data_IF_317402046808
#
_entry.id   IF_317402046808
#
_cell.length_a   1.000
_cell.length_b   1.000
_cell.length_c   1.000
_cell.angle_alpha   90.00
_cell.angle_beta   90.00
_cell.angle_gamma   90.00
#
_symmetry.space_group_name_H-M   'P 1'
#
loop_
_entity.id
_entity.type
_entity.pdbx_description
1 polymer ?
#
# COMPACT_ATOMS: atom_id res chain seq x y z
N UNK A 1 -5.48 -10.81 16.44
CA UNK A 1 -6.11 -10.61 15.07
C UNK A 1 -6.68 -11.41 14.77
N UNK A 2 -8.27 -11.17 15.26
CA UNK A 2 -9.29 -11.71 14.26
C UNK A 2 -9.68 -10.91 13.06
N UNK A 3 -10.59 -11.13 12.17
CA UNK A 3 -10.88 -10.82 11.06
C UNK A 3 -11.82 -9.65 11.13
N UNK A 4 -12.25 -9.49 11.94
CA UNK A 4 -13.08 -8.68 12.42
C UNK A 4 -12.55 -7.13 12.70
N UNK A 5 -11.05 -7.61 13.54
CA UNK A 5 -10.49 -6.59 13.80
C UNK A 5 -9.50 -5.94 12.56
N UNK A 6 -9.39 -6.17 11.71
CA UNK A 6 -9.00 -5.45 10.86
C UNK A 6 -9.91 -4.74 9.32
N UNK A 7 -9.68 -2.95 9.76
CA UNK A 7 -10.56 -2.24 9.49
C UNK A 7 -10.49 -2.01 8.05
N UNK A 8 -9.54 -2.04 7.14
CA UNK A 8 -9.63 -2.13 5.83
C UNK A 8 -7.75 -2.44 5.47
N UNK A 9 -8.22 -3.00 4.11
CA UNK A 9 -6.93 -3.07 3.23
C UNK A 9 -6.41 -2.15 2.74
N UNK A 10 -4.78 -2.16 2.48
CA UNK A 10 -4.49 -0.76 1.84
C UNK A 10 -5.07 -0.27 0.52
N UNK A 11 -5.55 -1.14 -0.14
CA UNK A 11 -6.21 -0.54 -1.42
C UNK A 11 -7.41 0.16 -1.51
N UNK A 12 -7.95 -0.10 -0.58
CA UNK A 12 -9.21 0.59 0.07
C UNK A 12 -8.77 2.27 0.57
N UNK A 13 -8.02 2.26 1.72
CA UNK A 13 -6.79 3.27 2.15
C UNK A 13 -6.70 4.06 1.21
N UNK A 14 -6.20 3.97 -0.22
CA UNK A 14 -5.48 4.55 -1.56
C UNK A 14 -6.66 5.08 -2.17
N UNK A 15 -7.53 3.92 -2.31
CA UNK A 15 -8.98 4.97 -3.27
C UNK A 15 -9.74 5.96 -2.21
N UNK A 16 -9.52 6.31 -1.17
CA UNK A 16 -10.62 6.63 -0.29
C UNK A 16 -11.85 6.01 0.04
N UNK A 17 -12.06 4.53 0.22
CA UNK A 17 -13.09 3.88 0.84
C UNK A 17 -12.54 3.55 2.23
N UNK A 18 -12.21 3.86 3.17
CA UNK A 18 -11.41 3.75 4.30
C UNK A 18 -11.17 5.09 4.99
N UNK A 19 -11.50 5.11 6.06
CA UNK A 19 -11.36 5.51 7.18
C UNK A 19 -9.99 5.31 8.06
N UNK A 20 -9.16 6.47 7.63
CA UNK A 20 -7.71 6.78 8.13
C UNK A 20 -7.57 7.23 9.32
N UNK A 21 -6.58 7.67 9.74
CA UNK A 21 -6.47 7.83 11.05
C UNK A 21 -7.41 9.34 11.51
N UNK A 22 -7.78 9.77 12.36
CA UNK A 22 -9.15 10.26 12.17
C UNK A 22 -9.13 11.65 14.08
N UNK A 23 -7.77 10.78 15.05
CA UNK A 23 -7.74 11.57 15.71
C UNK A 23 -5.92 11.51 16.36
N UNK A 24 -5.51 12.43 16.92
CA UNK A 24 -4.05 11.96 17.79
C UNK A 24 -3.95 10.67 18.49
N UNK A 25 -5.11 10.32 19.43
CA UNK A 25 -5.24 9.51 20.46
C UNK A 25 -4.82 7.95 19.68
N UNK A 26 -5.39 7.83 18.81
CA UNK A 26 -5.49 6.71 18.26
C UNK A 26 -4.14 6.22 17.66
N UNK A 27 -3.56 4.91 17.91
CA UNK A 27 -2.58 4.34 17.58
C UNK A 27 -2.88 3.24 16.01
N UNK A 28 -2.23 4.02 15.26
CA UNK A 28 -2.78 2.71 14.27
C UNK A 28 -1.66 1.65 13.35
N UNK A 29 -2.25 0.68 13.43
CA UNK A 29 -1.03 -0.90 12.80
C UNK A 29 -1.74 -0.88 11.32
N UNK A 30 -0.37 -1.08 10.44
CA UNK A 30 -0.12 -1.34 9.08
C UNK A 30 0.74 -2.91 9.13
N UNK A 31 -0.38 -3.77 8.75
CA UNK A 31 0.54 -4.81 8.88
C UNK A 31 0.51 -5.83 7.41
N UNK A 32 2.15 -5.67 7.02
CA UNK A 32 2.24 -6.26 5.44
C UNK A 32 2.74 -7.66 5.63
N UNK A 33 2.49 -8.42 4.83
CA UNK A 33 2.85 -9.78 4.20
C UNK A 33 4.04 -9.72 2.75
N UNK A 34 3.72 -8.46 2.34
CA UNK A 34 4.37 -8.21 0.42
C UNK A 34 3.60 -8.90 -0.26
N UNK A 35 3.32 -8.29 -1.65
CA UNK A 35 2.47 -8.42 -2.52
C UNK A 35 3.27 -8.50 -3.93
N UNK A 36 3.10 -9.45 -4.67
CA UNK A 36 4.02 -9.35 -6.13
C UNK A 36 3.45 -8.20 -7.10
N UNK A 37 2.39 -7.48 -6.99
CA UNK A 37 2.15 -6.68 -7.66
C UNK A 37 2.72 -5.66 -6.86
N UNK A 38 3.65 -5.27 -5.95
CA UNK A 38 4.30 -4.50 -5.82
C UNK A 38 5.83 -4.45 -6.63
N UNK A 39 6.08 -5.61 -6.20
CA UNK A 39 7.39 -5.92 -6.45
C UNK A 39 7.25 -5.95 -8.31
N UNK A 40 6.46 -6.24 -8.95
CA UNK A 40 6.22 -5.77 -10.12
C UNK A 40 5.97 -4.52 -11.05
N UNK A 41 5.13 -4.16 -10.12
CA UNK A 41 5.12 -2.35 -10.81
C UNK A 41 6.24 -1.68 -9.96
N UNK A 42 7.01 -1.71 -8.65
CA UNK A 42 8.17 -1.88 -8.57
C UNK A 42 9.55 -1.83 -9.85
N UNK A 43 9.52 -3.29 -10.10
CA UNK A 43 10.46 -3.65 -10.78
C UNK A 43 10.48 -2.69 -12.39
N UNK A 44 8.96 -2.37 -13.03
CA UNK A 44 8.48 -2.02 -14.04
C UNK A 44 9.09 -0.49 -14.49
N UNK A 45 8.70 0.22 -12.75
CA UNK A 45 9.29 1.78 -12.66
C UNK A 45 10.44 1.99 -12.66
N UNK A 46 11.40 0.42 -11.94
CA UNK A 46 12.90 1.11 -11.88
C UNK A 46 13.38 0.95 -13.33
N UNK A 47 13.06 -0.12 -14.40
CA UNK A 47 13.01 -0.55 -15.57
C UNK A 47 12.52 0.53 -16.73
N UNK A 48 11.58 1.40 -16.57
CA UNK A 48 11.44 2.80 -17.74
C UNK A 48 12.08 3.61 -16.87
N UNK A 49 12.68 3.87 -15.57
CA UNK A 49 13.24 5.24 -15.34
C UNK A 49 15.09 4.96 -16.01
N UNK A 50 15.62 3.90 -15.80
CA UNK A 50 16.96 3.77 -16.54
C UNK A 50 16.96 3.05 -17.55
N UNK A 51 15.95 2.24 -18.23
CA UNK A 51 16.68 1.76 -19.73
C UNK A 51 15.55 2.39 -20.46
N UNK A 52 14.28 3.07 -20.31
CA UNK A 52 13.57 3.30 -21.68
C UNK A 52 13.52 4.87 -21.71
N UNK A 53 14.09 5.74 -20.40
CA UNK A 53 14.48 7.17 -20.58
C UNK A 53 15.97 7.39 -21.32
N UNK A 54 16.71 6.50 -21.73
CA UNK A 54 17.64 6.38 -21.80
C UNK A 54 17.81 6.26 -23.69
N UNK A 55 16.91 6.12 -24.26
CA UNK A 55 16.54 6.33 -25.64
C UNK A 55 15.70 7.47 -26.14
#
# INVERSE_FOLDING_TARGET
FTEEGVVAELSEMCNGKALLRENEDEITLFKSIGMAMSDLVGAGLAYNNVIKHDN
#
